data_IF_432948015245
#
_entry.id   IF_432948015245
#
_cell.length_a   1.000
_cell.length_b   1.000
_cell.length_c   1.000
_cell.angle_alpha   90.00
_cell.angle_beta   90.00
_cell.angle_gamma   90.00
#
_symmetry.space_group_name_H-M   'P 1'
#
loop_
_entity.id
_entity.type
_entity.pdbx_description
1 polymer ?
#
# COMPACT_ATOMS: atom_id res chain seq x y z
N UNK A 1 -3.24 22.62 7.74
CA UNK A 1 -4.51 21.44 7.47
C UNK A 1 -3.77 20.42 7.76
N UNK A 2 -4.94 19.61 8.91
CA UNK A 2 -3.95 18.08 9.32
C UNK A 2 -4.06 16.94 8.39
N UNK A 3 -3.42 16.49 7.83
CA UNK A 3 -3.16 14.90 6.65
C UNK A 3 -3.85 14.36 7.22
N UNK A 4 -5.16 13.94 7.45
CA UNK A 4 -5.07 12.62 8.27
C UNK A 4 -4.56 11.09 7.40
N UNK A 5 -4.06 10.39 7.60
CA UNK A 5 -3.25 9.27 7.74
C UNK A 5 -4.79 8.50 6.88
N UNK A 6 -4.86 8.29 6.00
CA UNK A 6 -5.84 7.00 5.40
C UNK A 6 -5.45 5.81 6.08
N UNK A 7 -6.75 5.09 6.30
CA UNK A 7 -6.63 3.68 6.99
C UNK A 7 -6.30 2.68 5.68
N UNK A 8 -5.25 1.92 5.79
CA UNK A 8 -4.82 0.85 4.89
C UNK A 8 -6.32 0.14 4.33
N UNK A 9 -7.48 0.00 4.97
CA UNK A 9 -8.75 -0.09 4.24
C UNK A 9 -9.25 0.42 3.52
N UNK A 10 -9.02 1.68 3.78
CA UNK A 10 -9.79 2.87 2.33
C UNK A 10 -8.34 2.89 1.17
N UNK A 11 -7.30 2.85 1.81
CA UNK A 11 -6.28 2.70 0.75
C UNK A 11 -6.62 1.45 -0.23
N UNK A 12 -6.29 0.65 0.08
CA UNK A 12 -7.06 -1.01 -0.67
C UNK A 12 -7.94 -0.59 -1.18
N UNK A 13 -9.30 -0.47 -0.49
CA UNK A 13 -10.31 -0.25 -1.44
C UNK A 13 -10.08 0.91 -2.83
N UNK A 14 -9.09 1.94 -2.56
CA UNK A 14 -9.31 2.64 -3.69
C UNK A 14 -8.37 2.19 -5.09
N UNK A 15 -7.06 1.19 -4.39
CA UNK A 15 -6.45 0.58 -5.10
C UNK A 15 -7.12 -0.41 -5.97
N UNK A 16 -7.67 -1.26 -4.93
CA UNK A 16 -8.92 -2.30 -6.20
C UNK A 16 -9.82 -1.54 -7.40
N UNK A 17 -10.40 -0.52 -6.61
CA UNK A 17 -11.34 0.38 -7.64
C UNK A 17 -10.15 0.68 -8.96
N UNK A 18 -8.67 1.20 -8.62
CA UNK A 18 -8.45 1.50 -9.89
C UNK A 18 -7.59 0.35 -10.72
N UNK A 19 -8.11 -1.04 -10.24
CA UNK A 19 -7.22 -2.21 -10.93
C UNK A 19 -6.26 -2.55 -10.22
N UNK A 20 -5.73 -1.87 -8.89
CA UNK A 20 -4.68 -3.03 -8.89
C UNK A 20 -5.20 -4.04 -8.04
N UNK A 21 -4.71 -5.49 -7.51
CA UNK A 21 -4.84 -6.30 -7.03
C UNK A 21 -3.58 -6.23 -6.21
N UNK A 22 -3.75 -7.80 -4.88
CA UNK A 22 -2.69 -7.91 -4.33
C UNK A 22 -2.01 -8.91 -4.24
N UNK A 23 -0.80 -8.68 -4.39
CA UNK A 23 -0.33 -10.29 -4.86
C UNK A 23 1.11 -10.65 -3.44
N UNK A 24 1.87 -9.76 -2.59
CA UNK A 24 2.34 -10.34 -1.60
C UNK A 24 2.27 -9.50 -0.68
N UNK A 25 2.50 -10.28 0.67
CA UNK A 25 2.76 -9.62 1.78
C UNK A 25 4.28 -9.83 2.36
N UNK A 26 4.65 -9.13 3.00
CA UNK A 26 6.24 -9.10 3.67
C UNK A 26 6.03 -8.18 5.14
N UNK A 27 5.54 -8.57 6.15
CA UNK A 27 5.42 -8.20 7.34
C UNK A 27 3.92 -7.44 7.00
N UNK A 28 4.30 -5.82 7.58
CA UNK A 28 2.97 -4.93 7.39
C UNK A 28 3.15 -4.95 6.10
N UNK A 29 3.98 -5.09 5.01
CA UNK A 29 4.15 -4.18 4.04
C UNK A 29 3.20 -4.83 2.22
N UNK A 30 2.35 -4.90 2.03
CA UNK A 30 1.27 -5.28 1.28
C UNK A 30 1.57 -5.23 -0.02
N UNK A 31 2.20 -5.79 -1.06
CA UNK A 31 2.57 -6.07 -2.56
C UNK A 31 1.37 -5.86 -3.39
N UNK A 32 0.90 -4.47 -4.50
CA UNK A 32 -0.16 -4.67 -4.92
C UNK A 32 0.20 -4.14 -6.66
N UNK A 33 -0.32 -5.05 -7.37
CA UNK A 33 0.26 -4.66 -8.55
C UNK A 33 -1.43 -4.27 -9.89
N UNK A 34 -1.14 -3.38 -10.88
CA UNK A 34 -1.76 -3.29 -11.81
C UNK A 34 -1.32 -3.42 -13.00
N UNK A 35 -1.40 -4.75 -13.94
CA UNK A 35 -0.92 -4.31 -15.39
C UNK A 35 -1.60 -3.34 -16.34
N UNK A 36 -0.74 -3.17 -16.90
CA UNK A 36 -0.74 -2.50 -18.16
C UNK A 36 -0.56 -2.46 -19.41
N UNK A 37 -0.91 -1.89 -20.67
CA UNK A 37 -0.35 -2.04 -21.75
C UNK A 37 1.21 -1.65 -21.79
N UNK A 38 1.70 -0.48 -21.09
CA UNK A 38 2.98 -0.10 -20.90
C UNK A 38 3.94 -0.98 -19.78
N UNK A 39 3.27 -1.84 -19.15
CA UNK A 39 3.50 -2.83 -17.72
C UNK A 39 3.31 -2.98 -16.51
N UNK A 40 4.41 -3.27 -15.64
CA UNK A 40 3.05 -3.53 -14.05
C UNK A 40 3.64 -1.95 -13.44
N UNK A 41 2.49 -1.50 -13.20
CA UNK A 41 2.27 -0.63 -11.72
C UNK A 41 2.67 -1.68 -10.35
N UNK A 42 3.39 -0.90 -9.80
CA UNK A 42 3.34 -2.03 -8.28
C UNK A 42 3.37 -0.46 -7.09
N UNK A 43 2.27 -1.04 -6.46
CA UNK A 43 2.58 -0.06 -5.00
C UNK A 43 2.51 -0.91 -3.49
N UNK A 44 3.35 -0.62 -2.64
CA UNK A 44 3.47 -1.08 -1.67
C UNK A 44 2.91 -0.32 -0.57
N UNK A 45 1.60 -1.03 -0.13
CA UNK A 45 1.04 -0.05 1.39
C UNK A 45 1.08 -0.97 2.60
N UNK A 46 1.55 -0.23 3.53
CA UNK A 46 1.29 -0.82 5.21
C UNK A 46 0.02 -1.11 5.60
N UNK A 47 -0.06 -2.23 5.75
CA UNK A 47 -1.23 -2.42 6.49
C UNK A 47 -0.84 -2.38 8.31
N UNK A 48 -0.85 -1.86 8.67
CA UNK A 48 -0.48 -1.88 10.09
C UNK A 48 -1.84 -1.27 10.76
N UNK A 49 -2.01 -1.96 12.08
CA UNK A 49 -2.99 -1.76 12.98
C UNK A 49 -2.57 -0.53 13.59
N UNK A 50 -2.82 0.52 14.33
CA UNK A 50 -1.96 1.13 14.90
C UNK A 50 -1.18 0.44 15.67
N UNK A 51 0.03 0.79 16.31
CA UNK A 51 0.89 0.56 16.80
C UNK A 51 2.13 -0.29 15.97
N UNK A 52 3.65 -0.19 15.92
CA UNK A 52 4.05 0.58 17.03
C UNK A 52 4.54 1.94 15.90
N UNK A 53 5.57 2.75 15.91
CA UNK A 53 6.33 4.02 15.97
C UNK A 53 7.51 3.56 16.01
N UNK A 54 8.29 2.48 14.37
CA UNK A 54 9.24 2.22 13.85
C UNK A 54 9.83 3.34 13.37
N UNK A 55 10.75 3.97 13.42
CA UNK A 55 11.26 5.58 12.28
C UNK A 55 11.71 4.80 10.91
N UNK A 56 11.04 5.45 10.15
CA UNK A 56 11.64 5.91 9.24
C UNK A 56 12.62 5.32 8.46
N UNK A 57 13.18 3.82 7.70
CA UNK A 57 14.07 3.24 7.05
C UNK A 57 13.74 3.61 5.53
N UNK A 58 14.45 4.00 4.59
CA UNK A 58 14.39 4.26 3.63
C UNK A 58 14.94 2.35 3.11
N UNK A 59 14.39 1.67 2.28
CA UNK A 59 15.01 0.91 1.48
C UNK A 59 14.84 0.65 -0.03
N UNK A 60 15.64 0.91 -0.19
CA UNK A 60 15.58 1.13 -2.07
C UNK A 60 15.13 -0.33 -2.35
#
# INVERSE_FOLDING_TARGET
MSLKPLSYREVKRKLERFGFRKVSQKGSHVKFIKLTEFGTLTAIVPEHKEIAIVGLYEVF
#
